data_IF_410963322666
#
_entry.id   IF_410963322666
#
_cell.length_a   1.000
_cell.length_b   1.000
_cell.length_c   1.000
_cell.angle_alpha   90.00
_cell.angle_beta   90.00
_cell.angle_gamma   90.00
#
_symmetry.space_group_name_H-M   'P 1'
#
loop_
_entity.id
_entity.type
_entity.pdbx_description
1 polymer ?
#
# COMPACT_ATOMS: atom_id res chain seq x y z
N UNK A 1 -24.10 -60.29 -15.81
CA UNK A 1 -23.53 -59.60 -16.71
C UNK A 1 -22.90 -58.36 -15.41
N UNK A 2 -21.72 -58.32 -15.30
CA UNK A 2 -20.95 -57.06 -14.08
C UNK A 2 -21.36 -55.61 -14.36
N UNK A 3 -21.84 -55.01 -13.65
CA UNK A 3 -21.49 -53.46 -13.37
C UNK A 3 -19.88 -52.82 -14.10
N UNK A 4 -19.86 -52.00 -14.97
CA UNK A 4 -18.61 -51.21 -14.97
C UNK A 4 -19.41 -49.82 -15.36
N UNK A 5 -19.91 -48.77 -13.71
CA UNK A 5 -19.86 -47.50 -13.77
C UNK A 5 -18.71 -47.34 -13.64
N UNK A 6 -17.87 -46.29 -14.50
CA UNK A 6 -16.85 -45.75 -14.82
C UNK A 6 -17.08 -44.27 -14.08
N UNK A 7 -16.11 -44.13 -12.84
CA UNK A 7 -15.95 -42.99 -11.69
C UNK A 7 -14.96 -42.11 -12.48
N UNK A 8 -16.10 -41.01 -13.11
CA UNK A 8 -15.25 -39.83 -13.85
C UNK A 8 -14.85 -38.97 -12.82
N UNK A 9 -13.42 -38.89 -12.91
CA UNK A 9 -12.36 -38.40 -12.17
C UNK A 9 -12.39 -36.64 -12.25
N UNK A 10 -13.36 -35.78 -11.35
CA UNK A 10 -13.74 -34.29 -11.20
C UNK A 10 -12.04 -33.51 -11.01
N UNK A 11 -11.87 -33.07 -12.04
CA UNK A 11 -11.09 -32.46 -12.62
C UNK A 11 -10.93 -30.70 -11.85
N UNK A 12 -10.47 -31.11 -10.53
CA UNK A 12 -9.91 -29.84 -9.51
C UNK A 12 -9.54 -28.65 -10.14
N UNK A 13 -10.52 -27.42 -10.17
CA UNK A 13 -10.21 -26.41 -10.93
C UNK A 13 -9.12 -25.65 -10.13
N UNK A 14 -8.04 -24.54 -11.08
CA UNK A 14 -7.30 -23.94 -10.44
C UNK A 14 -7.72 -23.10 -10.00
N UNK A 15 -8.61 -22.46 -9.87
CA UNK A 15 -9.47 -21.73 -8.51
C UNK A 15 -10.38 -22.13 -7.61
N UNK A 16 -10.17 -23.17 -7.46
CA UNK A 16 -10.86 -24.12 -6.33
C UNK A 16 -10.78 -23.51 -4.52
N UNK A 17 -11.61 -23.13 -3.86
CA UNK A 17 -11.63 -22.95 -2.79
C UNK A 17 -10.75 -23.75 -2.06
N UNK A 18 -9.41 -22.62 -0.92
CA UNK A 18 -8.42 -23.02 -0.70
C UNK A 18 -7.11 -23.26 -1.87
N UNK A 19 -7.40 -23.06 -2.76
CA UNK A 19 -6.21 -23.29 -3.69
C UNK A 19 -5.57 -22.03 -3.15
N UNK A 20 -4.05 -21.74 -3.91
CA UNK A 20 -3.02 -20.54 -3.61
C UNK A 20 -3.56 -19.93 -4.55
N UNK A 21 -3.88 -20.48 -5.82
CA UNK A 21 -4.18 -19.01 -6.59
C UNK A 21 -5.74 -18.33 -6.17
N UNK A 22 -6.47 -19.29 -5.57
CA UNK A 22 -7.76 -18.46 -4.89
C UNK A 22 -7.43 -17.82 -4.00
N UNK A 23 -6.78 -17.83 -3.10
CA UNK A 23 -6.22 -16.81 -1.58
C UNK A 23 -5.87 -15.80 -2.78
N UNK A 24 -4.98 -15.73 -3.56
CA UNK A 24 -4.57 -14.57 -4.81
C UNK A 24 -5.19 -14.07 -5.12
N UNK A 25 -6.17 -14.34 -5.75
CA UNK A 25 -7.24 -13.95 -6.79
C UNK A 25 -8.32 -13.18 -5.74
N UNK A 26 -8.39 -13.12 -4.29
CA UNK A 26 -9.07 -12.61 -3.29
C UNK A 26 -8.48 -11.26 -2.61
N UNK A 27 -6.81 -11.24 -2.93
CA UNK A 27 -5.96 -10.34 -2.15
C UNK A 27 -6.32 -8.45 -3.11
N UNK A 28 -7.09 -7.97 -2.43
CA UNK A 28 -7.09 -6.72 -2.96
C UNK A 28 -6.30 -5.92 -2.75
N UNK A 29 -5.57 -5.17 -4.12
CA UNK A 29 -4.57 -3.66 -3.72
C UNK A 29 -5.19 -2.57 -3.12
N UNK A 30 -6.03 -2.44 -2.83
CA UNK A 30 -6.68 -1.17 -2.20
C UNK A 30 -8.35 -1.78 -1.19
N UNK A 31 -8.33 -0.53 -0.32
CA UNK A 31 -9.78 -0.76 0.33
C UNK A 31 -9.48 -2.18 1.88
N UNK A 32 -8.14 -2.09 1.68
CA UNK A 32 -8.03 -3.57 2.78
C UNK A 32 -9.04 -3.59 4.01
N UNK A 33 -8.46 -4.23 4.49
CA UNK A 33 -9.61 -4.38 5.76
C UNK A 33 -9.19 -3.63 6.64
N UNK A 34 -7.85 -3.57 6.95
CA UNK A 34 -6.46 -2.59 7.68
C UNK A 34 -6.82 -1.17 7.40
N UNK A 35 -6.83 -0.84 6.10
CA UNK A 35 -7.03 0.66 5.56
C UNK A 35 -7.77 0.98 6.45
N UNK A 36 -9.47 0.17 6.03
CA UNK A 36 -10.66 0.46 6.71
C UNK A 36 -10.66 0.65 8.00
N UNK A 37 -10.12 0.01 9.00
CA UNK A 37 -9.90 0.64 10.65
C UNK A 37 -9.27 1.61 10.69
N UNK A 38 -8.05 1.90 10.21
CA UNK A 38 -6.94 3.31 10.59
C UNK A 38 -8.63 4.51 10.22
N UNK A 39 -9.13 4.14 8.96
CA UNK A 39 -9.29 5.42 8.19
C UNK A 39 -10.75 5.33 9.01
N UNK A 40 -11.38 4.64 9.59
CA UNK A 40 -12.83 5.29 10.43
C UNK A 40 -12.41 5.22 11.83
N UNK A 41 -10.95 4.95 12.25
CA UNK A 41 -10.99 5.49 13.76
C UNK A 41 -10.37 7.14 13.47
N UNK A 42 -9.50 7.59 12.48
CA UNK A 42 -9.03 8.84 11.91
C UNK A 42 -10.50 9.49 11.83
N UNK A 43 -11.40 9.51 10.81
CA UNK A 43 -12.60 9.55 11.10
C UNK A 43 -12.86 10.61 12.36
N UNK A 44 -12.72 9.29 13.14
CA UNK A 44 -14.53 9.41 14.37
C UNK A 44 -13.52 10.29 15.68
N UNK A 45 -11.92 10.47 15.46
CA UNK A 45 -11.04 11.40 15.65
C UNK A 45 -11.10 12.99 15.61
N UNK A 46 -12.36 13.10 14.25
CA UNK A 46 -12.26 14.24 13.42
C UNK A 46 -11.18 14.87 12.58
N UNK A 47 -10.33 13.87 12.37
CA UNK A 47 -9.44 14.38 11.35
C UNK A 47 -10.32 13.96 9.83
N UNK A 48 -9.87 14.86 8.75
CA UNK A 48 -10.28 15.34 7.65
C UNK A 48 -8.80 14.74 7.19
N UNK A 49 -9.35 13.84 5.92
CA UNK A 49 -8.21 13.37 5.37
C UNK A 49 -8.36 12.63 3.81
N UNK A 50 -7.72 12.76 2.65
CA UNK A 50 -7.81 12.18 1.44
C UNK A 50 -7.58 10.92 1.34
N UNK A 51 -8.12 9.89 0.75
CA UNK A 51 -7.63 8.40 0.59
C UNK A 51 -7.00 8.13 -1.05
N UNK A 52 -6.04 7.58 -1.43
CA UNK A 52 -5.61 6.79 -2.42
C UNK A 52 -5.12 8.20 -3.37
N UNK A 53 -4.71 9.04 -2.83
CA UNK A 53 -4.40 10.26 -3.72
C UNK A 53 -3.47 10.01 -4.79
N UNK A 54 -3.77 10.06 -5.92
CA UNK A 54 -2.65 9.93 -6.87
C UNK A 54 -1.54 11.04 -7.17
N UNK A 55 -1.29 12.18 -6.56
CA UNK A 55 -1.00 13.04 -7.05
C UNK A 55 0.44 12.65 -6.01
N UNK A 56 0.49 11.77 -5.11
CA UNK A 56 1.39 11.30 -4.00
C UNK A 56 2.18 10.11 -4.49
N UNK A 57 3.84 10.20 -4.50
CA UNK A 57 4.25 8.65 -4.60
C UNK A 57 3.75 7.80 -4.09
N UNK A 58 3.78 6.76 -4.57
CA UNK A 58 2.98 5.38 -3.77
C UNK A 58 1.77 5.72 -3.57
N UNK A 59 1.13 6.40 -3.56
CA UNK A 59 -0.61 6.50 -3.81
C UNK A 59 -1.02 6.09 -2.67
N UNK A 60 -0.78 7.45 -1.38
CA UNK A 60 -1.17 6.78 -0.21
C UNK A 60 -2.42 6.84 0.63
N UNK A 61 -2.39 6.04 1.19
CA UNK A 61 -3.64 4.90 1.62
C UNK A 61 -4.25 6.61 2.47
N UNK A 62 -3.39 7.34 3.34
CA UNK A 62 -4.26 8.52 4.27
C UNK A 62 -3.45 10.03 3.80
N UNK A 63 -3.93 10.95 3.32
CA UNK A 63 -3.31 11.97 3.08
C UNK A 63 -3.77 13.15 4.37
N UNK A 64 -3.26 13.52 5.16
CA UNK A 64 -3.81 14.80 6.00
C UNK A 64 -3.30 15.92 5.62
N UNK A 65 -3.32 16.75 4.93
CA UNK A 65 -3.08 17.94 4.28
C UNK A 65 -2.88 19.17 5.92
N UNK A 66 -3.59 18.68 6.39
CA UNK A 66 -3.50 19.80 7.86
C UNK A 66 -2.26 19.49 8.53
N UNK A 67 -2.25 18.40 8.86
CA UNK A 67 -1.04 17.91 9.93
C UNK A 67 0.72 17.70 9.18
N UNK A 68 0.26 18.37 7.42
CA UNK A 68 1.69 17.56 6.66
C UNK A 68 1.72 16.21 6.69
N UNK A 69 0.92 15.19 7.01
CA UNK A 69 1.44 14.23 7.56
C UNK A 69 0.95 13.30 6.11
N UNK A 70 1.49 12.20 5.86
CA UNK A 70 0.78 11.09 5.06
C UNK A 70 1.33 9.60 6.23
N UNK A 71 0.19 8.86 5.72
CA UNK A 71 0.25 7.32 6.50
C UNK A 71 0.12 6.28 5.36
N UNK A 72 0.90 5.78 5.45
CA UNK A 72 1.03 4.21 4.84
C UNK A 72 0.43 3.39 5.29
N UNK A 73 -0.41 2.19 5.22
CA UNK A 73 -0.57 1.20 5.84
C UNK A 73 -0.70 0.02 5.24
N UNK A 74 0.54 -0.62 5.77
CA UNK A 74 1.46 -1.99 4.77
C UNK A 74 1.28 -2.88 5.75
N UNK A 75 1.28 -3.93 4.79
CA UNK A 75 1.15 -5.26 4.93
C UNK A 75 2.31 -6.35 5.51
N UNK A 76 2.22 -6.44 6.26
CA UNK A 76 3.86 -7.17 6.57
C UNK A 76 4.50 -8.03 5.94
N UNK A 77 3.97 -8.96 5.25
CA UNK A 77 4.09 -9.60 4.13
C UNK A 77 4.99 -9.02 3.03
N UNK A 78 4.05 -7.86 2.24
CA UNK A 78 4.50 -7.16 0.53
C UNK A 78 5.60 -6.43 1.65
N UNK A 79 5.76 -5.65 2.43
CA UNK A 79 6.52 -5.16 2.75
C UNK A 79 7.85 -5.19 3.23
N UNK A 80 7.92 -6.34 3.48
CA UNK A 80 8.72 -7.35 4.64
C UNK A 80 9.15 -6.09 5.96
N UNK A 81 7.97 -6.61 6.53
CA UNK A 81 8.56 -5.67 8.12
C UNK A 81 9.42 -6.85 9.26
N UNK A 82 10.17 -6.12 9.39
CA UNK A 82 11.41 -6.38 9.92
C UNK A 82 11.25 -7.24 11.49
N UNK A 83 11.42 -7.71 12.43
CA UNK A 83 10.86 -8.51 13.48
C UNK A 83 9.37 -9.00 13.57
N UNK A 84 8.80 -8.83 11.92
CA UNK A 84 7.76 -9.65 12.52
C UNK A 84 7.11 -10.88 11.67
N UNK A 85 6.95 -11.96 12.75
CA UNK A 85 6.19 -13.27 12.50
C UNK A 85 5.36 -13.30 11.63
N UNK A 86 4.78 -12.35 11.14
CA UNK A 86 3.99 -12.70 10.03
C UNK A 86 4.48 -12.49 8.52
N UNK A 87 5.81 -11.91 8.56
CA UNK A 87 6.45 -12.16 7.62
C UNK A 87 7.62 -13.52 7.20
N UNK A 88 6.69 -14.09 6.43
CA UNK A 88 6.92 -15.43 6.43
C UNK A 88 7.49 -15.51 4.74
N UNK A 89 8.54 -15.86 4.23
CA UNK A 89 9.15 -16.71 2.95
C UNK A 89 8.38 -17.79 2.52
N UNK A 90 7.87 -17.60 1.28
CA UNK A 90 6.78 -19.00 0.70
C UNK A 90 8.53 -19.68 0.48
N UNK A 91 8.00 -20.84 0.69
CA UNK A 91 8.77 -22.11 0.60
C UNK A 91 9.13 -22.56 -1.39
N UNK A 92 7.92 -22.05 -1.76
CA UNK A 92 8.01 -22.26 -3.50
C UNK A 92 8.38 -20.73 -4.07
N UNK A 93 9.08 -21.53 -4.90
CA UNK A 93 9.63 -20.00 -5.93
C UNK A 93 10.13 -18.73 -5.12
N UNK A 94 11.18 -19.42 -4.31
CA UNK A 94 11.72 -18.38 -3.06
C UNK A 94 12.57 -17.29 -3.99
N UNK A 95 13.02 -17.67 -5.10
CA UNK A 95 14.12 -16.54 -5.77
C UNK A 95 13.11 -15.19 -6.49
N UNK A 96 11.81 -15.82 -6.98
CA UNK A 96 10.87 -15.20 -7.61
C UNK A 96 10.33 -13.96 -6.57
N UNK A 97 9.44 -14.70 -5.43
CA UNK A 97 9.17 -13.98 -4.08
C UNK A 97 10.78 -13.03 -3.20
N UNK A 98 11.69 -12.82 -3.42
CA UNK A 98 12.55 -12.52 -2.62
C UNK A 98 13.07 -11.36 -3.68
N UNK A 99 13.46 -11.72 -5.35
CA UNK A 99 12.98 -10.48 -5.93
C UNK A 99 11.93 -9.24 -5.82
N UNK A 100 10.80 -10.06 -5.96
CA UNK A 100 9.21 -9.24 -5.99
C UNK A 100 9.57 -7.95 -4.57
N UNK A 101 9.56 -8.70 -3.25
CA UNK A 101 9.75 -8.42 -2.27
C UNK A 101 10.93 -7.61 -1.91
N UNK A 102 12.17 -7.27 -2.74
CA UNK A 102 12.95 -6.87 -2.26
C UNK A 102 13.17 -5.06 -3.33
N UNK A 103 11.93 -5.68 -4.52
CA UNK A 103 11.90 -4.42 -5.33
C UNK A 103 10.89 -3.92 -4.97
N UNK A 104 9.91 -4.37 -4.31
CA UNK A 104 8.57 -3.69 -3.02
C UNK A 104 9.98 -2.36 -2.07
N UNK A 105 10.25 -3.27 -1.63
CA UNK A 105 11.02 -2.82 -0.40
C UNK A 105 11.52 -1.23 -0.77
N UNK A 106 12.62 -1.69 -1.90
CA UNK A 106 13.36 -0.49 -2.72
C UNK A 106 12.44 0.67 -3.32
N UNK A 107 11.35 0.36 -4.08
CA UNK A 107 9.70 1.35 -4.36
C UNK A 107 9.67 2.11 -3.43
N UNK A 108 9.05 1.77 -1.92
CA UNK A 108 8.48 2.65 -0.75
C UNK A 108 9.66 2.77 -0.03
N UNK A 109 10.85 2.89 -0.64
CA UNK A 109 12.04 3.71 0.35
C UNK A 109 12.46 5.10 -0.54
N UNK A 110 11.96 4.92 -1.59
CA UNK A 110 12.25 5.74 -3.19
C UNK A 110 11.22 6.52 -2.79
N UNK A 111 10.30 6.02 -2.62
CA UNK A 111 8.71 6.91 -2.30
C UNK A 111 8.39 7.61 -0.81
N UNK A 112 9.14 6.82 0.11
CA UNK A 112 9.35 7.85 1.43
C UNK A 112 10.32 8.99 1.24
N UNK A 113 11.78 9.02 0.54
CA UNK A 113 12.41 9.97 0.13
C UNK A 113 12.02 11.08 -0.16
N UNK A 114 11.21 10.73 -1.51
CA UNK A 114 10.43 11.64 -2.18
C UNK A 114 9.52 12.79 -1.42
N UNK A 115 8.58 11.89 -0.78
CA UNK A 115 7.54 12.84 0.14
C UNK A 115 8.24 13.02 1.38
N UNK A 116 9.22 12.73 2.07
CA UNK A 116 10.14 13.40 2.75
C UNK A 116 10.82 15.15 2.80
N UNK A 117 11.13 14.47 0.74
CA UNK A 117 12.12 15.76 0.45
C UNK A 117 10.79 16.87 0.00
N UNK A 118 9.78 16.59 -0.07
CA UNK A 118 8.75 17.61 -0.22
C UNK A 118 7.97 18.18 1.10
N UNK A 119 8.52 17.99 2.17
CA UNK A 119 8.08 17.89 3.38
C UNK A 119 6.96 17.23 3.76
N UNK A 120 7.16 16.16 3.60
CA UNK A 120 5.48 15.80 3.98
C UNK A 120 6.52 14.80 5.22
N UNK A 121 5.42 15.00 6.47
CA UNK A 121 6.24 13.77 7.69
C UNK A 121 5.34 12.31 6.82
N UNK A 122 5.82 11.46 6.78
CA UNK A 122 5.65 10.04 6.73
C UNK A 122 5.69 8.86 7.81
N UNK A 123 4.53 8.24 7.85
CA UNK A 123 4.39 7.37 9.24
C UNK A 123 3.57 6.14 8.25
N UNK A 124 4.19 4.87 8.94
CA UNK A 124 4.07 3.54 8.32
C UNK A 124 3.05 2.96 9.66
N UNK A 125 2.31 2.16 9.38
CA UNK A 125 0.89 1.61 10.13
C UNK A 125 0.89 0.22 9.72
N UNK A 126 2.31 -0.52 9.89
CA UNK A 126 2.10 -2.50 10.13
C UNK A 126 0.31 -3.00 10.28
N UNK A 127 0.67 -3.68 9.61
CA UNK A 127 -0.69 -4.82 9.86
C UNK A 127 -0.57 -5.68 10.78
N UNK A 128 0.37 -6.08 11.51
CA UNK A 128 0.66 -6.68 12.55
C UNK A 128 0.45 -5.97 13.99
N UNK A 129 0.56 -4.44 13.60
CA UNK A 129 0.17 -3.32 14.98
C UNK A 129 -1.23 -3.48 14.97
N UNK A 130 -1.58 -3.65 14.47
CA UNK A 130 -3.25 -3.18 13.98
C UNK A 130 -3.99 -4.78 14.22
N UNK A 131 -3.59 -5.98 15.02
CA UNK A 131 -3.96 -7.03 15.47
C UNK A 131 -4.75 -6.29 16.95
N UNK A 132 -6.13 -7.63 17.50
CA UNK A 132 -7.00 -6.98 17.90
C UNK A 132 -6.32 -6.85 19.58
N UNK A 133 -5.41 -7.16 20.03
CA UNK A 133 -4.31 -7.02 21.24
C UNK A 133 -4.14 -5.03 21.26
N UNK A 134 -3.31 -5.17 20.18
CA UNK A 134 -2.37 -3.85 20.14
C UNK A 134 -3.33 -2.59 19.46
N UNK A 135 -4.34 -2.84 18.66
CA UNK A 135 -4.68 -1.87 17.36
C UNK A 135 -5.35 -0.57 18.63
N UNK A 136 -5.88 -0.44 19.66
CA UNK A 136 -6.23 0.79 20.00
C UNK A 136 -4.66 1.66 20.41
N UNK A 137 -4.06 1.23 21.38
CA UNK A 137 -2.92 1.65 21.71
C UNK A 137 -1.43 1.96 20.65
N UNK A 138 -1.77 1.56 18.97
CA UNK A 138 -1.32 1.95 17.84
C UNK A 138 -1.75 2.95 17.59
N UNK A 139 -3.48 2.90 17.32
CA UNK A 139 -3.80 4.43 17.08
C UNK A 139 -3.86 5.31 17.40
N UNK A 140 -3.89 5.01 18.68
CA UNK A 140 -3.75 6.23 19.55
C UNK A 140 -2.43 7.45 19.39
N UNK A 141 -1.16 6.12 19.52
CA UNK A 141 -0.15 6.80 18.91
C UNK A 141 0.00 7.53 17.66
N UNK A 142 -0.61 7.11 16.62
CA UNK A 142 -0.99 7.52 15.46
C UNK A 142 -1.46 8.70 15.39
N UNK A 143 -2.52 9.09 16.36
CA UNK A 143 -2.75 9.93 16.33
C UNK A 143 -2.02 11.26 16.78
N UNK A 144 -1.34 11.05 17.98
CA UNK A 144 -0.11 11.33 18.60
C UNK A 144 1.06 12.40 17.55
N UNK A 145 1.55 10.71 17.17
CA UNK A 145 2.58 11.49 15.73
C UNK A 145 2.02 12.82 15.18
N UNK A 146 0.35 12.08 14.55
CA UNK A 146 -0.20 13.22 13.38
C UNK A 146 -0.23 14.51 14.16
N UNK A 147 -0.54 14.50 15.35
CA UNK A 147 -0.40 15.98 16.04
C UNK A 147 0.63 16.48 16.17
N UNK A 148 1.49 15.94 16.93
CA UNK A 148 3.22 16.21 16.97
C UNK A 148 3.41 16.54 15.95
N UNK A 149 4.01 15.94 14.34
CA UNK A 149 4.27 16.19 13.58
C UNK A 149 3.62 17.45 12.39
N UNK A 150 2.75 17.87 12.99
CA UNK A 150 1.68 18.79 12.48
C UNK A 150 2.19 20.19 12.94
N UNK A 151 2.64 19.67 14.48
CA UNK A 151 3.61 21.04 14.97
C UNK A 151 5.06 21.38 14.47
N UNK A 152 6.11 20.72 14.30
CA UNK A 152 7.29 20.72 13.77
C UNK A 152 7.35 21.40 12.39
N UNK A 153 6.03 20.88 11.72
CA UNK A 153 5.63 21.41 9.97
C UNK A 153 5.36 22.50 10.06
N UNK A 154 5.18 23.21 10.97
CA UNK A 154 4.77 24.82 11.94
C UNK A 154 5.85 25.70 12.22
N UNK A 155 6.94 25.32 12.52
CA UNK A 155 8.24 26.08 13.31
C UNK A 155 8.97 26.14 11.92
N UNK A 156 8.85 25.12 10.57
CA UNK A 156 9.93 25.99 9.55
C UNK A 156 9.19 26.16 8.41
N UNK A 157 8.46 27.16 8.20
CA UNK A 157 8.22 27.90 7.47
C UNK A 157 6.55 28.32 6.84
N UNK A 158 6.50 29.95 7.01
CA UNK A 158 5.82 30.67 6.41
C UNK A 158 5.70 30.97 4.94
N UNK A 159 6.40 29.82 4.63
CA UNK A 159 6.75 29.91 2.75
C UNK A 159 6.42 29.24 2.09
N UNK A 160 5.21 29.53 1.78
CA UNK A 160 4.23 29.21 0.08
C UNK A 160 5.13 27.86 -0.50
N UNK A 161 3.81 26.65 -0.83
CA UNK A 161 4.09 25.59 -1.41
C UNK A 161 2.73 25.00 -1.81
N UNK A 162 2.01 25.54 -2.38
CA UNK A 162 1.09 24.79 -2.92
C UNK A 162 1.31 23.58 -4.07
N UNK A 163 0.90 22.51 -4.27
CA UNK A 163 1.34 21.52 -4.85
C UNK A 163 1.09 21.97 -6.40
N UNK A 164 1.09 22.10 -7.22
CA UNK A 164 0.95 22.88 -8.34
C UNK A 164 -0.36 21.48 -8.64
N UNK A 165 -1.79 22.26 -9.03
CA UNK A 165 -2.51 21.68 -9.20
C UNK A 165 -2.37 21.32 -11.20
N UNK A 166 -1.60 20.40 -11.88
CA UNK A 166 -1.50 19.91 -13.12
C UNK A 166 -2.52 19.33 -13.71
N UNK A 167 -3.71 20.07 -14.27
CA UNK A 167 -5.03 20.01 -14.38
C UNK A 167 -4.62 19.07 -15.94
N UNK A 168 -5.13 18.53 -16.32
CA UNK A 168 -5.16 17.51 -17.58
C UNK A 168 -4.66 17.82 -18.91
N UNK A 169 -4.16 17.20 -19.51
CA UNK A 169 -4.04 17.15 -21.52
C UNK A 169 -4.20 15.83 -21.66
N UNK A 170 -5.44 15.80 -22.72
CA UNK A 170 -6.15 14.47 -23.67
C UNK A 170 -4.98 14.65 -25.16
N UNK A 171 -4.75 12.98 -25.18
CA UNK A 171 -4.58 12.50 -26.47
C UNK A 171 -2.71 13.48 -27.20
N UNK A 172 -2.43 12.29 -27.70
CA UNK A 172 -1.86 12.41 -29.10
C UNK A 172 -1.24 10.96 -29.19
N UNK A 173 -1.82 10.21 -30.43
CA UNK A 173 -0.98 9.41 -30.85
C UNK A 173 -0.15 9.79 -32.22
N UNK A 174 1.10 9.64 -32.18
CA UNK A 174 1.61 9.59 -33.78
C UNK A 174 2.58 8.54 -33.88
N UNK A 175 2.40 7.33 -34.56
CA UNK A 175 3.16 6.88 -35.80
C UNK A 175 4.22 7.82 -36.31
N UNK A 176 5.71 7.40 -36.74
CA UNK A 176 5.87 7.54 -37.67
C UNK A 176 7.56 6.56 -37.63
N UNK A 177 8.07 5.67 -38.96
CA UNK A 177 8.43 4.86 -39.50
C UNK A 177 9.43 5.79 -40.10
N UNK A 178 10.52 4.84 -40.31
CA UNK A 178 11.80 5.65 -41.61
C UNK A 178 12.92 5.88 -41.34
N UNK A 179 13.80 4.56 -41.37
CA UNK A 179 14.81 5.08 -42.13
C UNK A 179 15.70 5.79 -41.82
N UNK A 180 17.42 5.88 -41.52
CA UNK A 180 18.38 6.07 -42.39
C UNK A 180 19.90 5.79 -42.00
N UNK A 181 20.62 4.95 -42.32
CA UNK A 181 21.88 5.27 -43.04
C UNK A 181 22.94 5.40 -41.30
N UNK A 182 24.02 4.24 -41.15
CA UNK A 182 25.12 4.26 -41.73
C UNK A 182 25.81 2.95 -41.23
#
# INVERSE_FOLDING_TARGET
MGDMAASKSKTASKYARGTRSYTMSRIRGKDTSIERVVRSYLFAHGMRFRKNDKRYPGHPDVVLPKYRTIVFVNGCFWHMHEGCSKHSMPKTNTAFWRAKLQRNRERDRRQHDELRRMGWHVIDVWECELGKATRESRLDRLVEQIVDGGADARSDGDAARTPVCGSGGTMNAAKNAAESRT
#
